data_IF_637537047225
#
_entry.id   IF_637537047225
#
_cell.length_a   1.000
_cell.length_b   1.000
_cell.length_c   1.000
_cell.angle_alpha   90.00
_cell.angle_beta   90.00
_cell.angle_gamma   90.00
#
_symmetry.space_group_name_H-M   'P 1'
#
loop_
_entity.id
_entity.type
_entity.pdbx_description
1 polymer ?
#
# COMPACT_ATOMS: atom_id res chain seq x y z
N UNK A 1 -15.30 -13.46 23.49
CA UNK A 1 -15.22 -12.64 22.04
C UNK A 1 -13.61 -12.79 21.74
N UNK A 2 -13.18 -13.02 20.36
CA UNK A 2 -11.98 -13.37 20.03
C UNK A 2 -12.31 -11.80 18.87
N UNK A 3 -11.27 -11.40 20.02
CA UNK A 3 -10.93 -9.51 19.31
C UNK A 3 -10.32 -10.02 17.49
N UNK A 4 -11.04 -8.99 16.73
CA UNK A 4 -10.42 -8.62 15.24
C UNK A 4 -9.20 -7.91 15.56
N UNK A 5 -8.40 -9.25 15.05
CA UNK A 5 -6.42 -8.08 15.37
C UNK A 5 -6.37 -7.09 14.27
N UNK A 6 -6.15 -5.65 14.42
CA UNK A 6 -6.15 -4.70 13.47
C UNK A 6 -4.95 -5.44 12.16
N UNK A 7 -5.07 -5.63 10.87
CA UNK A 7 -4.36 -5.76 9.90
C UNK A 7 -3.90 -4.43 9.29
N UNK A 8 -3.14 -4.73 8.00
CA UNK A 8 -2.81 -4.20 7.25
C UNK A 8 -4.01 -3.28 6.51
N UNK A 9 -4.86 -3.72 6.14
CA UNK A 9 -6.26 -3.02 5.80
C UNK A 9 -6.95 -2.12 6.30
N UNK A 10 -6.88 -2.43 7.93
CA UNK A 10 -7.69 -1.71 9.14
C UNK A 10 -6.81 -0.52 9.04
N UNK A 11 -5.39 -0.10 9.50
CA UNK A 11 -4.82 0.55 9.36
C UNK A 11 -4.56 1.63 7.84
N UNK A 12 -4.48 1.08 6.89
CA UNK A 12 -4.76 1.58 5.24
C UNK A 12 -6.16 2.39 5.61
N UNK A 13 -7.10 1.62 5.89
CA UNK A 13 -8.31 2.42 6.00
C UNK A 13 -8.18 3.75 6.73
N UNK A 14 -7.88 3.50 8.39
CA UNK A 14 -7.81 4.59 9.15
C UNK A 14 -7.07 5.95 8.66
N UNK A 15 -5.95 5.27 7.83
CA UNK A 15 -4.77 6.60 7.27
C UNK A 15 -5.21 7.11 6.07
N UNK A 16 -6.12 6.48 5.28
CA UNK A 16 -6.92 7.36 4.04
C UNK A 16 -7.99 8.18 4.54
N UNK A 17 -8.77 7.97 5.96
CA UNK A 17 -9.64 8.64 6.16
C UNK A 17 -8.92 10.13 7.19
N UNK A 18 -7.77 9.59 7.80
CA UNK A 18 -7.15 10.97 8.13
C UNK A 18 -6.78 11.87 7.00
N UNK A 19 -5.82 11.36 5.94
CA UNK A 19 -5.28 11.97 5.09
C UNK A 19 -6.75 13.14 4.12
N UNK A 20 -7.59 12.52 3.89
CA UNK A 20 -9.51 12.90 3.39
C UNK A 20 -9.67 14.20 4.21
N UNK A 21 -9.49 14.11 5.93
CA UNK A 21 -9.70 15.11 6.63
C UNK A 21 -7.98 15.93 6.89
N UNK A 22 -7.10 16.39 6.57
CA UNK A 22 -6.29 17.21 6.04
C UNK A 22 -4.97 16.60 7.60
N UNK A 23 -5.68 15.78 8.48
CA UNK A 23 -4.90 15.02 9.48
C UNK A 23 -3.11 14.01 9.00
N UNK A 24 -2.48 15.08 8.11
CA UNK A 24 -1.45 14.02 7.66
C UNK A 24 -0.70 13.58 8.56
N UNK A 25 -0.56 14.39 9.99
CA UNK A 25 0.63 14.24 10.74
C UNK A 25 -0.31 13.14 11.55
N UNK A 26 -1.05 12.70 11.71
CA UNK A 26 -1.82 11.50 12.55
C UNK A 26 -1.82 10.32 11.65
N UNK A 27 -1.74 10.47 9.95
CA UNK A 27 -1.64 9.46 9.57
C UNK A 27 -0.32 8.94 9.56
N UNK A 28 0.77 10.01 9.47
CA UNK A 28 2.14 9.39 9.46
C UNK A 28 2.66 8.82 10.58
N UNK A 29 2.49 9.55 11.73
CA UNK A 29 2.18 8.66 12.89
C UNK A 29 1.81 7.27 13.14
N UNK A 30 0.84 6.84 12.77
CA UNK A 30 -0.18 5.69 12.05
C UNK A 30 0.50 4.73 11.57
N UNK A 31 1.55 4.78 10.38
CA UNK A 31 1.85 4.62 9.42
C UNK A 31 3.20 4.05 10.17
N UNK A 32 4.07 4.62 11.15
CA UNK A 32 5.07 4.41 12.05
C UNK A 32 4.82 3.43 12.91
N UNK A 33 3.47 3.55 13.95
CA UNK A 33 3.01 2.92 14.89
C UNK A 33 3.04 1.16 13.93
N UNK A 34 2.14 1.79 13.56
CA UNK A 34 1.59 -0.10 12.50
C UNK A 34 2.82 -1.43 12.34
N UNK A 35 4.36 -0.55 12.31
CA UNK A 35 5.54 -1.09 12.27
C UNK A 35 5.50 -1.70 13.62
N UNK A 36 5.30 -0.60 14.55
CA UNK A 36 5.77 -1.10 16.41
C UNK A 36 4.90 -2.22 16.72
N UNK A 37 3.65 -2.24 15.75
CA UNK A 37 2.97 -3.34 16.45
C UNK A 37 2.70 -4.67 15.55
N UNK A 38 3.57 -4.70 14.80
CA UNK A 38 4.00 -5.92 14.31
C UNK A 38 3.21 -5.98 12.80
N UNK A 39 2.46 -4.85 12.58
CA UNK A 39 1.60 -5.10 10.92
C UNK A 39 2.62 -4.62 10.10
N UNK A 40 3.40 -5.18 9.02
CA UNK A 40 3.69 -4.15 8.28
C UNK A 40 3.47 -3.53 7.22
N UNK A 41 3.49 -2.25 6.95
CA UNK A 41 2.85 -1.05 6.14
C UNK A 41 3.05 -2.00 5.17
N UNK A 42 2.04 -1.60 3.74
CA UNK A 42 2.51 -2.22 2.24
C UNK A 42 2.34 -0.62 1.59
N UNK A 43 2.46 -1.27 -0.03
CA UNK A 43 2.18 -0.53 -0.82
C UNK A 43 1.05 0.31 -1.06
N UNK A 44 0.15 0.11 -0.62
CA UNK A 44 -1.60 1.04 -0.40
C UNK A 44 -0.51 2.37 0.58
N UNK A 45 -0.58 1.56 2.05
CA UNK A 45 -0.28 2.30 3.59
C UNK A 45 0.51 3.32 3.15
N UNK A 46 1.70 3.54 2.00
CA UNK A 46 2.66 4.28 1.63
C UNK A 46 1.78 4.93 0.18
N UNK A 47 1.53 4.47 0.00
CA UNK A 47 0.80 5.44 -1.51
C UNK A 47 -0.30 6.25 -0.95
N UNK A 48 -1.33 5.78 0.19
CA UNK A 48 -2.11 6.79 0.76
C UNK A 48 -1.64 8.34 0.95
N UNK A 49 -0.45 8.35 2.30
CA UNK A 49 0.55 9.36 2.33
C UNK A 49 1.13 9.91 0.94
N UNK A 50 1.63 9.10 0.25
CA UNK A 50 2.57 10.30 -1.09
C UNK A 50 1.11 10.92 -1.87
N UNK A 51 -0.39 9.96 -1.82
CA UNK A 51 -0.95 10.88 -2.67
C UNK A 51 -1.41 12.08 -1.69
N UNK A 52 -2.00 11.99 -0.64
CA UNK A 52 -1.99 13.34 0.57
C UNK A 52 -1.28 14.23 0.51
N UNK A 53 0.27 13.57 0.80
CA UNK A 53 1.45 15.14 0.56
C UNK A 53 1.36 15.23 -0.69
N UNK A 54 1.74 14.85 -1.97
CA UNK A 54 1.42 15.65 -3.09
C UNK A 54 -0.05 16.22 -3.44
N UNK A 55 -0.79 16.21 -2.90
CA UNK A 55 -1.94 17.37 -3.23
C UNK A 55 -1.76 18.27 -2.23
N UNK A 56 -1.39 18.30 -0.90
CA UNK A 56 -0.43 19.01 -0.02
C UNK A 56 0.66 20.13 -0.46
N UNK A 57 1.05 19.96 -1.54
CA UNK A 57 2.19 20.40 -1.74
C UNK A 57 3.34 20.48 -0.95
N UNK A 58 3.64 19.23 -0.05
CA UNK A 58 4.35 18.86 0.81
C UNK A 58 5.56 17.87 0.00
N UNK A 59 6.01 18.14 -0.87
CA UNK A 59 6.76 17.91 -1.85
C UNK A 59 8.15 16.74 -1.03
N UNK A 60 8.52 17.82 0.22
CA UNK A 60 10.08 16.98 0.87
C UNK A 60 9.69 15.64 1.51
N UNK A 61 8.30 15.99 1.97
CA UNK A 61 7.53 15.09 2.93
C UNK A 61 7.16 13.89 2.24
N UNK A 62 6.85 13.75 1.36
CA UNK A 62 6.62 13.09 0.02
C UNK A 62 7.57 12.14 -0.38
N UNK A 63 8.75 12.86 -0.69
CA UNK A 63 9.90 12.05 -0.80
C UNK A 63 10.57 10.94 0.13
N UNK A 64 10.36 11.87 1.43
CA UNK A 64 10.70 11.15 3.22
C UNK A 64 10.19 9.28 2.93
N UNK A 65 8.93 9.63 2.96
CA UNK A 65 7.60 8.36 2.31
C UNK A 65 8.47 7.57 1.54
N UNK A 66 8.51 8.26 0.49
CA UNK A 66 8.95 7.40 -0.69
C UNK A 66 10.22 6.61 -0.73
N UNK A 67 11.34 7.01 0.17
CA UNK A 67 12.25 6.70 0.34
C UNK A 67 12.23 5.70 1.36
N UNK A 68 10.97 5.83 1.86
CA UNK A 68 11.00 4.93 3.33
C UNK A 68 10.48 3.29 2.79
N UNK A 69 9.40 3.55 2.35
CA UNK A 69 8.94 2.66 0.51
C UNK A 69 10.12 2.01 0.15
N UNK A 70 10.82 2.77 -0.06
CA UNK A 70 12.24 1.87 -1.01
C UNK A 70 13.11 0.44 -0.04
N UNK A 71 13.21 1.65 0.68
CA UNK A 71 13.98 0.37 1.99
C UNK A 71 13.66 -0.54 2.29
N UNK A 72 12.27 -0.78 2.37
CA UNK A 72 11.45 -2.04 2.87
C UNK A 72 11.35 -2.85 1.18
N UNK A 73 10.80 -2.16 0.17
CA UNK A 73 11.05 -2.83 -1.34
C UNK A 73 12.05 -3.22 -1.18
N UNK A 74 13.28 -3.05 -1.16
CA UNK A 74 14.75 -3.56 -1.77
C UNK A 74 15.29 -5.08 -1.42
N UNK A 75 13.38 -5.58 0.18
CA UNK A 75 14.37 -6.84 0.40
C UNK A 75 14.11 -7.75 -0.34
N UNK A 76 13.08 -8.25 -1.56
CA UNK A 76 12.76 -8.91 -2.11
C UNK A 76 12.95 -8.94 -3.67
N UNK A 77 13.73 -9.33 -3.87
CA UNK A 77 14.02 -9.69 -5.90
C UNK A 77 13.58 -11.33 -5.20
N UNK A 78 12.82 -11.73 -5.45
CA UNK A 78 12.26 -13.34 -6.13
C UNK A 78 10.96 -13.13 -6.41
N UNK A 79 11.05 -13.26 -7.73
CA UNK A 79 9.59 -13.71 -8.97
C UNK A 79 9.38 -14.61 -9.37
N UNK A 80 10.05 -15.89 -8.44
CA UNK A 80 9.71 -17.48 -8.56
C UNK A 80 8.52 -17.97 -7.99
N UNK A 81 8.17 -17.16 -6.97
CA UNK A 81 6.57 -17.99 -6.54
C UNK A 81 5.15 -17.55 -6.62
N UNK A 82 5.45 -16.99 -7.97
CA UNK A 82 4.42 -16.95 -8.72
C UNK A 82 3.37 -18.23 -8.77
N UNK A 83 3.95 -19.54 -8.54
CA UNK A 83 3.09 -20.75 -8.74
C UNK A 83 2.73 -21.53 -7.46
N UNK A 84 3.08 -20.32 -6.31
CA UNK A 84 2.14 -20.70 -5.17
C UNK A 84 0.61 -21.07 -5.33
N UNK A 85 0.30 -22.34 -5.16
CA UNK A 85 -0.88 -22.68 -4.67
C UNK A 85 -1.17 -23.44 -3.15
N UNK A 86 -1.69 -22.35 -2.68
CA UNK A 86 -2.05 -22.71 -0.88
C UNK A 86 -3.21 -23.75 -1.36
N UNK A 87 -3.51 -24.05 0.25
CA UNK A 87 -4.40 -25.34 0.25
C UNK A 87 -5.56 -24.52 1.13
N UNK A 88 -6.52 -24.46 0.36
CA UNK A 88 -8.21 -24.13 1.79
C UNK A 88 -7.96 -25.02 2.80
N UNK A 89 -8.88 -24.58 4.03
CA UNK A 89 -9.22 -25.25 5.00
C UNK A 89 -10.29 -26.67 4.62
N UNK A 90 -10.46 -26.75 3.39
CA UNK A 90 -12.03 -27.59 2.82
C UNK A 90 -10.99 -28.20 1.89
N UNK A 91 -9.85 -28.33 2.04
CA UNK A 91 -8.82 -29.44 1.29
C UNK A 91 -8.16 -29.16 -0.10
N UNK A 92 -9.47 -28.21 -0.40
CA UNK A 92 -9.16 -27.85 -2.10
C UNK A 92 -7.93 -26.81 -2.69
N UNK A 93 -7.72 -26.78 -3.49
CA UNK A 93 -6.32 -26.10 -4.02
C UNK A 93 -6.99 -24.24 -4.02
N UNK A 94 -6.52 -23.21 -3.22
CA UNK A 94 -6.53 -21.91 -3.43
C UNK A 94 -5.63 -21.50 -3.88
N UNK A 95 -6.27 -21.24 -5.72
CA UNK A 95 -5.25 -20.66 -6.62
C UNK A 95 -4.78 -19.16 -6.08
N UNK A 96 -3.54 -18.49 -6.51
CA UNK A 96 -3.63 -16.83 -6.44
C UNK A 96 -4.39 -16.24 -7.52
N UNK A 97 -4.68 -15.08 -6.85
CA UNK A 97 -5.55 -13.95 -7.77
C UNK A 97 -5.34 -12.90 -7.52
N UNK A 98 -5.54 -11.71 -8.49
CA UNK A 98 -5.34 -10.24 -8.06
C UNK A 98 -6.16 -9.37 -8.50
N UNK A 99 -6.92 -8.39 -7.49
CA UNK A 99 -8.13 -7.51 -7.50
C UNK A 99 -8.18 -6.49 -8.43
N UNK A 100 -9.12 -6.48 -8.96
CA UNK A 100 -8.85 -5.51 -10.23
C UNK A 100 -10.44 -4.19 -9.66
N UNK A 101 -10.98 -4.60 -8.60
CA UNK A 101 -12.05 -4.08 -8.43
C UNK A 101 -11.45 -2.30 -7.41
N UNK A 102 -12.40 -1.37 -7.98
CA UNK A 102 -12.13 -0.33 -7.53
C UNK A 102 -11.32 0.41 -6.23
N UNK A 103 -11.80 -0.78 -5.14
CA UNK A 103 -11.61 -0.55 -3.90
C UNK A 103 -10.50 -1.24 -3.63
N UNK A 104 -9.73 -2.52 -4.51
CA UNK A 104 -8.92 -3.04 -4.04
C UNK A 104 -8.39 -3.34 -5.21
N UNK A 105 -7.66 -2.44 -6.06
CA UNK A 105 -6.59 -3.21 -7.38
C UNK A 105 -5.77 -3.07 -6.99
N UNK A 106 -5.29 -4.34 -7.64
CA UNK A 106 -3.47 -4.97 -7.68
C UNK A 106 -3.88 -5.69 -6.30
N UNK A 107 -4.77 -5.81 -5.32
CA UNK A 107 -4.16 -6.86 -4.15
C UNK A 107 -4.08 -7.87 -4.57
N UNK A 108 -3.41 -8.60 -4.26
CA UNK A 108 -3.03 -10.04 -4.15
C UNK A 108 -3.64 -11.03 -3.03
N UNK A 109 -4.29 -12.24 -3.28
CA UNK A 109 -4.68 -12.79 -2.62
C UNK A 109 -5.26 -14.31 -2.84
N UNK A 110 -4.75 -15.36 -1.83
CA UNK A 110 -5.59 -16.61 -2.70
C UNK A 110 -7.00 -16.82 -2.23
N UNK A 111 -7.56 -17.37 -2.98
CA UNK A 111 -9.52 -17.72 -2.81
C UNK A 111 -9.51 -19.52 -2.49
N UNK A 112 -10.48 -19.65 -2.41
CA UNK A 112 -11.05 -21.11 -2.58
C UNK A 112 -11.40 -21.34 -3.97
N UNK A 113 -10.73 -22.22 -5.04
CA UNK A 113 -11.28 -22.92 -6.01
C UNK A 113 -12.52 -22.59 -6.35
N UNK A 114 -13.91 -22.79 -5.16
CA UNK A 114 -14.88 -23.02 -5.32
C UNK A 114 -15.68 -21.60 -5.23
N UNK A 115 -15.02 -20.41 -5.00
CA UNK A 115 -15.28 -19.08 -4.57
C UNK A 115 -15.54 -18.90 -5.98
N UNK A 116 -16.91 -18.48 -6.38
CA UNK A 116 -17.32 -17.26 -7.37
C UNK A 116 -17.93 -16.10 -7.15
N UNK A 117 -17.56 -15.64 -5.96
CA UNK A 117 -17.74 -14.29 -5.61
C UNK A 117 -19.43 -13.89 -5.22
N UNK A 118 -20.54 -14.81 -5.49
CA UNK A 118 -22.02 -15.03 -4.96
C UNK A 118 -22.03 -15.78 -4.53
N UNK A 119 -21.31 -16.95 -3.81
CA UNK A 119 -21.82 -18.12 -2.82
C UNK A 119 -20.36 -18.13 -1.52
N UNK A 120 -20.76 -18.70 -0.83
CA UNK A 120 -19.76 -18.77 0.35
C UNK A 120 -19.53 -20.51 0.39
N UNK A 121 -19.80 -21.66 -0.62
CA UNK A 121 -19.13 -22.45 0.19
C UNK A 121 -18.09 -23.04 1.33
N UNK A 122 -17.04 -22.52 0.44
CA UNK A 122 -15.61 -22.28 1.27
C UNK A 122 -15.22 -20.68 1.48
N UNK A 123 -15.32 -20.33 2.66
CA UNK A 123 -15.00 -18.52 3.22
C UNK A 123 -13.13 -19.08 3.25
N UNK A 124 -12.56 -19.42 2.47
CA UNK A 124 -10.91 -19.33 2.52
C UNK A 124 -10.61 -18.30 2.15
N UNK A 125 -9.65 -17.42 2.63
CA UNK A 125 -9.47 -16.36 1.89
C UNK A 125 -8.22 -15.73 2.46
N UNK A 126 -7.24 -15.67 1.79
CA UNK A 126 -5.55 -15.17 2.70
C UNK A 126 -5.22 -14.33 2.16
N UNK A 127 -4.95 -12.90 2.35
CA UNK A 127 -4.39 -11.90 1.66
C UNK A 127 -2.88 -12.14 1.40
N UNK A 128 -2.27 -11.82 0.59
CA UNK A 128 -1.06 -12.26 -0.48
C UNK A 128 -0.18 -10.80 -0.28
N UNK A 129 0.30 -10.07 0.43
CA UNK A 129 0.92 -8.86 0.37
C UNK A 129 2.27 -9.05 -0.13
N UNK A 130 3.32 -9.48 -0.92
CA UNK A 130 4.33 -9.89 -0.84
C UNK A 130 5.20 -8.37 -0.59
N UNK A 131 6.42 -8.75 -0.56
CA UNK A 131 7.49 -7.13 -0.02
C UNK A 131 7.52 -6.14 -0.44
N UNK A 132 7.47 -6.87 -1.96
CA UNK A 132 7.52 -5.78 -3.19
C UNK A 132 6.11 -6.36 -4.15
N UNK A 133 5.56 -5.48 -4.13
CA UNK A 133 4.20 -6.08 -5.76
C UNK A 133 4.93 -5.34 -6.94
N UNK A 134 5.35 -5.99 -7.77
CA UNK A 134 5.71 -5.00 -9.59
C UNK A 134 5.13 -4.32 -9.72
N UNK A 135 3.71 -3.79 -9.43
CA UNK A 135 3.64 -2.56 -9.47
C UNK A 135 4.14 -1.36 -8.63
N UNK A 136 4.84 -1.92 -7.39
CA UNK A 136 5.71 -0.36 -6.74
C UNK A 136 6.75 -0.11 -8.21
N UNK A 137 6.77 -1.36 -9.03
CA UNK A 137 8.19 -0.47 -9.85
C UNK A 137 7.44 0.74 -11.10
N UNK A 138 6.12 0.13 -10.84
CA UNK A 138 5.62 0.29 -12.53
C UNK A 138 5.22 2.30 -11.87
N UNK A 139 4.55 2.27 -10.42
CA UNK A 139 4.06 3.74 -9.93
C UNK A 139 5.17 4.34 -9.91
N UNK A 140 6.46 3.59 -8.92
CA UNK A 140 7.54 4.35 -8.66
C UNK A 140 8.01 5.72 -9.61
N UNK A 141 8.16 5.05 -10.86
CA UNK A 141 8.91 6.11 -11.95
C UNK A 141 7.98 7.43 -12.24
N UNK A 142 6.48 7.45 -12.36
CA UNK A 142 5.77 8.34 -12.13
C UNK A 142 5.80 9.14 -10.89
N UNK A 143 6.12 8.70 -9.58
CA UNK A 143 5.79 9.74 -8.81
C UNK A 143 7.19 10.42 -8.32
N UNK A 144 8.04 9.12 -8.90
CA UNK A 144 9.58 10.04 -9.12
C UNK A 144 9.54 11.69 -9.89
N UNK A 145 9.16 11.17 -11.10
CA UNK A 145 8.66 12.51 -11.90
C UNK A 145 7.64 13.48 -11.28
N UNK A 146 6.89 12.88 -11.02
CA UNK A 146 5.73 14.68 -10.01
C UNK A 146 6.62 15.00 -8.49
N UNK A 147 7.83 14.29 -7.84
CA UNK A 147 8.43 14.87 -6.82
C UNK A 147 9.18 15.94 -7.57
N UNK A 148 9.85 15.41 -8.64
CA UNK A 148 10.93 16.41 -9.17
C UNK A 148 10.53 17.44 -9.77
N UNK A 149 9.16 17.31 -10.33
CA UNK A 149 8.72 18.26 -10.76
C UNK A 149 8.13 19.51 -9.99
N UNK A 150 7.57 19.02 -9.17
CA UNK A 150 7.32 20.30 -8.14
C UNK A 150 8.61 20.69 -7.17
N UNK A 151 9.54 19.56 -6.54
CA UNK A 151 10.16 20.54 -6.42
C UNK A 151 10.92 21.47 -7.09
N UNK A 152 11.01 21.55 -8.66
CA UNK A 152 11.49 22.60 -9.38
C UNK A 152 10.41 23.47 -9.18
N UNK A 153 8.72 23.01 -9.20
CA UNK A 153 7.81 24.52 -8.83
C UNK A 153 8.42 24.91 -7.64
N UNK A 154 8.76 24.00 -5.96
CA UNK A 154 8.61 25.32 -5.32
C UNK A 154 10.10 25.45 -5.10
N UNK A 155 11.13 25.41 -5.95
CA UNK A 155 12.51 25.97 -5.43
C UNK A 155 12.52 27.66 -7.01
N UNK A 156 11.40 27.30 -7.83
CA UNK A 156 10.79 28.93 -8.47
C UNK A 156 10.33 29.67 -7.55
N UNK A 157 9.02 29.24 -6.62
CA UNK A 157 8.96 29.96 -6.03
C UNK A 157 9.44 30.80 -4.81
N UNK A 158 10.65 29.78 -4.51
CA UNK A 158 11.12 30.44 -3.11
C UNK A 158 12.05 31.51 -3.97
N UNK A 159 12.45 31.44 -5.39
CA UNK A 159 13.38 32.45 -5.45
C UNK A 159 12.02 33.80 -5.98
N UNK A 160 10.85 33.75 -6.44
CA UNK A 160 10.09 34.94 -6.80
C UNK A 160 9.85 35.39 -5.42
N UNK A 161 9.81 34.95 -4.10
CA UNK A 161 9.46 36.01 -3.31
C UNK A 161 11.04 35.83 -2.37
N UNK A 162 11.91 35.54 -2.52
CA UNK A 162 13.36 36.66 -2.15
C UNK A 162 13.60 37.61 -3.42
N UNK A 163 13.22 38.00 -4.65
CA UNK A 163 13.31 39.31 -5.38
C UNK A 163 12.32 40.48 -5.33
#
# INVERSE_FOLDING_TARGET
>A
MSGFFSDVVTYSSIMYGLCKHERLVEAKVLLMETEKMGVNPNHVSYTILLDSLLKARRAIEAFMIQNQMHDFTMFCQDESRLDLITRCDCGLRAPFRTSWTDINLGRRFFDCALYNGKSKLCGFFFWFDPRTCPRGMEVEPHLMKKIKDLRGEMALLKRSHQA
#
